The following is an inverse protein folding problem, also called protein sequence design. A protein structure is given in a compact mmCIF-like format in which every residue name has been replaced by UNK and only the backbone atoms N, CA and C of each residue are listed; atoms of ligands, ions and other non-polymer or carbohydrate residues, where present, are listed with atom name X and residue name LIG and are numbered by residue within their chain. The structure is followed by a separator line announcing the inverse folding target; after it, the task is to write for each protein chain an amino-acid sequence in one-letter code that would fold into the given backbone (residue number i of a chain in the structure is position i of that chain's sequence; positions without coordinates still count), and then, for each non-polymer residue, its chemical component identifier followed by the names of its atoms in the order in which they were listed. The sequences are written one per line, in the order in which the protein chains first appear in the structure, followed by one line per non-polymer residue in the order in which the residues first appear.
data_IF_283627485749
#
_entry.id   IF_283627485749
#
_cell.length_a   1.000
_cell.length_b   1.000
_cell.length_c   1.000
_cell.angle_alpha   90.00
_cell.angle_beta   90.00
_cell.angle_gamma   90.00
#
_symmetry.space_group_name_H-M   'P 1'
#
loop_
_entity.id
_entity.type
_entity.pdbx_description
1 polymer ?
#
# COMPACT_ATOMS: atom_id res chain seq x y z
N UNK A 1 -10.76 -1.98 -6.88
CA UNK A 1 -11.07 -2.78 -5.58
C UNK A 1 -12.49 -2.43 -4.61
N UNK A 2 -13.51 -2.72 -4.88
CA UNK A 2 -14.69 -2.92 -4.36
C UNK A 2 -15.10 -2.08 -3.10
N UNK A 3 -14.42 -2.35 -1.82
CA UNK A 3 -14.15 -2.18 -0.85
C UNK A 3 -12.85 -1.49 0.11
N UNK A 4 -12.31 -0.61 -0.13
CA UNK A 4 -11.18 -0.02 0.24
C UNK A 4 -11.44 1.37 0.78
N UNK A 5 -11.17 1.71 2.04
CA UNK A 5 -11.64 2.88 2.61
C UNK A 5 -10.47 3.85 2.87
N UNK A 6 -9.80 3.52 4.32
CA UNK A 6 -8.84 4.40 4.56
C UNK A 6 -7.03 4.10 4.37
N UNK A 7 -6.55 5.05 3.11
CA UNK A 7 -5.14 4.99 2.64
C UNK A 7 -4.75 6.25 3.52
N UNK A 8 -4.21 6.46 4.76
CA UNK A 8 -3.34 7.09 5.32
C UNK A 8 -2.18 7.42 4.59
N UNK A 9 -1.74 8.37 5.08
CA UNK A 9 0.01 8.51 4.88
C UNK A 9 0.27 7.70 6.26
N UNK A 10 1.74 7.77 6.29
CA UNK A 10 2.82 7.40 7.51
C UNK A 10 2.57 7.82 8.84
N UNK A 11 2.32 9.36 8.56
CA UNK A 11 2.57 9.92 9.39
C UNK A 11 1.16 9.82 10.17
N UNK A 12 0.20 10.14 9.26
CA UNK A 12 -1.61 9.73 9.85
C UNK A 12 -1.75 8.03 10.74
N UNK A 13 -0.95 7.48 10.17
CA UNK A 13 -0.97 5.95 10.77
C UNK A 13 -0.31 6.04 11.65
N UNK A 14 0.85 6.56 12.01
CA UNK A 14 1.82 6.69 13.65
C UNK A 14 0.89 7.38 14.84
N UNK A 15 0.40 8.15 13.95
CA UNK A 15 -0.78 9.18 15.06
C UNK A 15 -1.88 8.25 15.69
N UNK A 16 -2.16 7.40 14.78
CA UNK A 16 -3.80 6.49 14.64
C UNK A 16 -3.42 5.06 15.92
N UNK A 17 -1.98 4.82 15.95
CA UNK A 17 -1.13 3.84 16.44
C UNK A 17 -1.21 4.24 17.74
N UNK A 18 -1.00 5.79 17.95
CA UNK A 18 -0.07 6.55 19.37
C UNK A 18 -1.89 6.44 20.05
N UNK A 19 -2.73 6.74 19.14
CA UNK A 19 -4.10 6.87 19.88
C UNK A 19 -4.37 5.81 20.44
N UNK A 20 -4.55 4.74 19.99
CA UNK A 20 -4.38 3.29 20.26
C UNK A 20 -3.85 2.66 21.00
N UNK A 21 -2.93 3.60 22.08
CA UNK A 21 -2.22 3.00 23.16
C UNK A 21 -0.94 2.48 22.79
N UNK A 22 -0.46 2.05 21.68
CA UNK A 22 0.56 1.15 21.13
C UNK A 22 1.80 2.55 21.50
N UNK A 23 2.69 1.79 21.71
CA UNK A 23 4.26 2.82 22.01
C UNK A 23 5.42 2.39 20.76
N UNK A 24 6.09 3.15 21.35
CA UNK A 24 7.62 3.16 20.27
C UNK A 24 7.57 2.35 18.20
N UNK A 25 6.39 3.38 17.92
CA UNK A 25 5.57 3.19 16.65
C UNK A 25 6.58 4.11 15.47
N UNK A 26 7.08 2.93 14.74
CA UNK A 26 7.73 3.70 13.84
C UNK A 26 7.94 2.52 12.22
N UNK A 27 7.78 3.27 11.16
CA UNK A 27 8.14 3.15 9.74
C UNK A 27 9.52 2.51 9.57
N UNK A 28 9.28 1.44 9.20
CA UNK A 28 10.74 0.76 9.18
C UNK A 28 10.74 0.37 7.57
N UNK A 29 9.86 0.23 6.46
CA UNK A 29 10.01 0.32 5.06
C UNK A 29 9.11 1.26 4.42
N UNK A 30 8.42 1.74 3.57
CA UNK A 30 7.99 2.25 2.32
C UNK A 30 8.28 2.20 0.90
N UNK A 31 7.69 1.23 0.13
CA UNK A 31 8.11 0.68 -1.33
C UNK A 31 6.89 0.48 -2.13
N UNK A 32 6.96 1.38 -3.19
CA UNK A 32 6.04 1.43 -4.55
C UNK A 32 5.98 0.03 -4.69
N UNK A 33 4.82 -0.63 -5.12
CA UNK A 33 4.41 -1.77 -5.49
C UNK A 33 4.67 -1.66 -6.71
N UNK A 34 5.91 -2.95 -7.45
CA UNK A 34 6.37 -2.80 -8.62
C UNK A 34 5.52 -4.01 -9.60
N UNK A 35 5.52 -4.23 -10.82
CA UNK A 35 4.78 -5.13 -11.65
C UNK A 35 5.90 -6.49 -11.04
N UNK A 36 7.27 -6.25 -11.20
CA UNK A 36 7.97 -7.07 -10.98
C UNK A 36 7.77 -8.46 -9.52
N UNK A 37 7.09 -7.57 -8.55
CA UNK A 37 6.96 -8.27 -7.08
C UNK A 37 5.98 -8.80 -7.42
N UNK A 38 4.03 -8.02 -7.91
CA UNK A 38 2.85 -8.14 -8.11
C UNK A 38 2.43 -8.21 -9.90
N UNK A 39 2.45 -9.71 -10.46
CA UNK A 39 2.15 -9.75 -11.80
C UNK A 39 1.59 -11.24 -11.77
N UNK A 40 0.78 -11.71 -13.12
CA UNK A 40 -0.08 -12.80 -13.52
C UNK A 40 1.28 -13.74 -13.20
N UNK A 41 0.70 -14.50 -13.06
CA UNK A 41 1.96 -15.87 -13.56
C UNK A 41 1.18 -17.68 -13.92
N UNK A 42 2.05 -18.10 -14.65
CA UNK A 42 1.26 -19.51 -14.51
C UNK A 42 -0.08 -19.68 -13.35
N UNK A 43 0.62 -19.89 -12.79
CA UNK A 43 0.17 -20.13 -11.24
C UNK A 43 -1.38 -18.75 -11.00
N UNK A 44 -1.45 -17.92 -11.29
CA UNK A 44 -2.49 -16.65 -10.78
C UNK A 44 -2.03 -15.74 -11.78
N UNK A 45 -3.47 -16.57 -12.70
CA UNK A 45 -4.05 -16.04 -14.40
C UNK A 45 -4.91 -15.16 -14.17
N UNK A 46 -5.51 -14.67 -12.97
CA UNK A 46 -6.49 -13.32 -13.13
C UNK A 46 -5.51 -11.60 -13.49
N UNK A 47 -6.47 -11.05 -13.62
CA UNK A 47 -5.72 -9.43 -13.62
C UNK A 47 -4.54 -9.32 -12.65
N UNK A 48 -3.50 -8.89 -12.10
CA UNK A 48 -2.81 -8.55 -11.42
C UNK A 48 -2.57 -7.02 -11.78
N UNK A 49 -1.56 -6.02 -10.86
CA UNK A 49 -0.89 -5.11 -10.65
C UNK A 49 -1.24 -4.13 -11.94
N UNK A 50 -0.15 -4.65 -13.28
CA UNK A 50 -0.29 -3.85 -14.04
C UNK A 50 -1.90 -3.29 -14.77
N UNK A 51 -2.28 -4.38 -14.84
CA UNK A 51 -4.13 -4.36 -15.22
C UNK A 51 -4.91 -3.00 -14.37
N UNK A 52 -4.51 -2.65 -13.38
CA UNK A 52 -4.73 -1.60 -12.34
C UNK A 52 -4.23 -0.15 -12.19
N UNK A 53 -2.95 -0.31 -13.16
CA UNK A 53 -2.51 0.83 -13.54
C UNK A 53 -2.96 1.93 -14.70
N UNK A 54 -2.91 2.98 -14.53
CA UNK A 54 -2.69 3.67 -15.90
C UNK A 54 -1.57 3.85 -16.42
N UNK A 55 -2.18 3.04 -18.19
CA UNK A 55 -1.17 2.69 -19.06
C UNK A 55 -0.19 3.85 -19.53
N UNK A 56 -0.56 4.86 -19.62
CA UNK A 56 0.44 6.02 -19.90
C UNK A 56 1.46 5.89 -18.90
N UNK A 57 0.52 6.51 -17.07
CA UNK A 57 1.34 6.88 -16.08
C UNK A 57 1.39 5.63 -15.29
N UNK A 58 1.97 4.79 -15.07
CA UNK A 58 2.55 3.91 -13.98
C UNK A 58 2.55 4.11 -12.50
N UNK A 59 2.56 5.80 -12.74
CA UNK A 59 2.74 6.56 -11.35
C UNK A 59 1.42 6.65 -10.72
N UNK A 60 0.52 6.28 -11.29
CA UNK A 60 -1.10 6.24 -10.93
C UNK A 60 -1.88 4.78 -11.07
N UNK A 61 -3.12 4.48 -10.68
CA UNK A 61 -4.04 3.89 -10.65
C UNK A 61 -4.98 3.74 -11.93
N UNK A 62 -5.67 2.93 -12.31
CA UNK A 62 -6.55 3.38 -13.62
C UNK A 62 -7.74 4.44 -13.29
N UNK A 63 -7.80 4.51 -12.25
CA UNK A 63 -9.08 5.37 -11.43
C UNK A 63 -8.57 7.01 -11.87
N UNK A 64 -7.09 6.79 -11.55
CA UNK A 64 -6.18 8.53 -11.43
C UNK A 64 -5.42 8.65 -10.11
N UNK A 65 -5.88 7.58 -9.35
CA UNK A 65 -5.26 7.81 -7.63
C UNK A 65 -3.28 7.80 -7.97
N UNK A 66 -2.77 8.09 -7.17
CA UNK A 66 -1.62 7.68 -6.95
C UNK A 66 -1.36 5.83 -6.85
N UNK A 67 -0.34 5.28 -7.77
CA UNK A 67 -0.58 3.64 -7.47
C UNK A 67 0.32 3.37 -6.37
N UNK A 68 0.00 1.95 -5.83
CA UNK A 68 -0.12 1.35 -4.86
C UNK A 68 1.24 1.21 -3.98
N UNK A 69 1.14 2.16 -3.16
CA UNK A 69 2.50 2.52 -1.96
C UNK A 69 2.41 1.51 -1.01
N UNK A 70 3.33 0.48 -0.20
CA UNK A 70 2.81 0.28 1.22
C UNK A 70 4.17 0.63 1.96
N UNK A 71 4.13 0.36 3.31
CA UNK A 71 4.45 1.26 4.32
C UNK A 71 4.52 -0.08 5.05
N UNK A 72 5.86 -0.10 6.20
CA UNK A 72 5.62 -1.61 7.13
C UNK A 72 6.01 -0.92 7.97
N UNK A 73 4.68 -0.74 9.55
CA UNK A 73 5.03 -0.30 10.83
C UNK A 73 5.30 -0.74 11.93
N UNK A 74 6.48 -0.75 12.50
CA UNK A 74 6.76 -1.58 13.68
C UNK A 74 5.76 -1.11 15.08
N UNK A 75 5.47 -1.63 16.49
CA UNK A 75 5.06 -0.63 17.43
C UNK A 75 4.96 -1.58 18.34
N UNK A 76 5.17 -1.51 19.52
CA UNK A 76 5.11 -2.22 21.13
C UNK A 76 3.91 -2.37 21.31
N UNK A 77 2.72 -3.37 22.19
CA UNK A 77 2.08 -3.13 23.12
C UNK A 77 2.18 -2.44 24.17
N UNK A 78 1.47 -2.39 24.64
CA UNK A 78 1.91 -1.68 25.91
C UNK A 78 1.74 -2.46 27.28
#
# INVERSE_FOLDING_TARGET
MGNVWFLPSCATLLEWLAKVKFGDARVVDVAVTSTDEQRSTPWMRFHSLADFLDPEDPGRTIEGYPAPRRAVVVANAP
#
